data_IF_315676978740
#
_entry.id   IF_315676978740
#
_cell.length_a   1.000
_cell.length_b   1.000
_cell.length_c   1.000
_cell.angle_alpha   90.00
_cell.angle_beta   90.00
_cell.angle_gamma   90.00
#
_symmetry.space_group_name_H-M   'P 1'
#
loop_
_entity.id
_entity.type
_entity.pdbx_description
1 polymer ?
#
# COMPACT_ATOMS: atom_id res chain seq x y z
N UNK A 1 -12.00 -2.63 5.98
CA UNK A 1 -10.49 -3.37 6.99
C UNK A 1 -10.92 -3.19 8.05
N UNK A 2 -11.83 -4.78 8.57
CA UNK A 2 -12.52 -4.72 10.05
C UNK A 2 -12.31 -6.00 10.33
N UNK A 3 -11.46 -6.57 9.73
CA UNK A 3 -10.26 -8.05 10.18
C UNK A 3 -9.51 -7.38 10.74
N UNK A 4 -9.05 -6.94 11.98
CA UNK A 4 -8.06 -6.23 12.79
C UNK A 4 -6.99 -6.76 12.68
N UNK A 5 -6.84 -8.68 12.77
CA UNK A 5 -5.15 -8.77 12.28
C UNK A 5 -5.12 -8.42 10.76
N UNK A 6 -5.41 -8.50 9.87
CA UNK A 6 -4.90 -7.95 8.70
C UNK A 6 -4.82 -6.47 8.34
N UNK A 7 -5.42 -5.50 9.25
CA UNK A 7 -4.89 -4.46 9.37
C UNK A 7 -3.68 -3.87 10.55
N UNK A 8 -3.28 -4.97 11.00
CA UNK A 8 -2.33 -5.10 12.03
C UNK A 8 -1.23 -5.36 11.06
N UNK A 9 -0.97 -6.03 10.44
CA UNK A 9 0.07 -6.06 9.33
C UNK A 9 0.83 -4.78 8.54
N UNK A 10 -0.02 -3.85 7.49
CA UNK A 10 0.38 -3.06 7.61
C UNK A 10 1.14 -1.98 8.76
N UNK A 11 -0.03 -1.67 9.89
CA UNK A 11 0.51 -1.19 10.81
C UNK A 11 1.88 -1.36 11.46
N UNK A 12 2.39 -2.41 11.70
CA UNK A 12 3.72 -3.17 11.76
C UNK A 12 4.51 -3.24 11.06
N UNK A 13 4.16 -3.46 9.81
CA UNK A 13 5.24 -3.68 8.45
C UNK A 13 5.79 -2.53 7.90
N UNK A 14 5.31 -1.21 8.32
CA UNK A 14 5.32 0.06 7.85
C UNK A 14 6.21 0.76 8.81
N UNK A 15 6.05 0.81 9.88
CA UNK A 15 7.12 1.72 10.87
C UNK A 15 8.73 0.59 11.06
N UNK A 16 8.57 -0.85 10.83
CA UNK A 16 9.54 -1.34 10.47
C UNK A 16 10.42 -1.08 9.15
N UNK A 17 9.53 -1.25 7.96
CA UNK A 17 10.80 -0.93 6.84
C UNK A 17 11.51 0.89 6.98
N UNK A 18 10.55 1.54 7.88
CA UNK A 18 10.93 2.88 8.10
C UNK A 18 12.46 3.12 9.36
N UNK A 19 11.95 2.22 9.85
CA UNK A 19 13.55 1.80 11.16
C UNK A 19 14.68 1.16 10.55
N UNK A 20 14.26 0.23 9.27
CA UNK A 20 15.22 -0.17 8.59
C UNK A 20 15.68 0.38 8.13
N UNK A 21 14.97 1.38 7.10
CA UNK A 21 15.64 2.34 6.44
C UNK A 21 16.49 3.16 6.70
N UNK A 22 16.82 3.51 7.97
CA UNK A 22 17.64 4.77 8.90
C UNK A 22 18.97 3.96 8.98
N UNK A 23 19.33 2.37 8.63
CA UNK A 23 20.55 1.77 8.82
C UNK A 23 21.30 2.22 7.34
N UNK A 24 20.49 1.77 5.98
CA UNK A 24 21.45 2.49 4.89
C UNK A 24 21.48 4.23 4.54
N UNK A 25 20.88 4.67 5.67
CA UNK A 25 20.80 6.13 5.29
C UNK A 25 21.72 6.66 6.33
N UNK A 26 22.25 5.93 7.79
CA UNK A 26 23.05 6.44 8.51
C UNK A 26 25.10 5.96 7.55
N UNK A 27 24.76 4.55 6.80
CA UNK A 27 25.96 4.35 6.53
C UNK A 27 26.18 5.41 5.30
N UNK A 28 25.21 5.92 4.41
CA UNK A 28 25.50 6.72 3.51
C UNK A 28 25.46 7.98 4.05
N UNK A 29 25.72 8.19 5.02
CA UNK A 29 25.72 9.82 5.92
C UNK A 29 24.39 10.44 5.49
N UNK A 30 23.45 9.57 5.33
CA UNK A 30 22.46 10.58 5.12
C UNK A 30 22.12 11.75 6.22
N UNK A 31 22.03 12.83 5.91
CA UNK A 31 21.18 13.28 7.74
C UNK A 31 20.00 13.84 7.58
N UNK A 32 19.78 13.55 9.40
CA UNK A 32 18.31 13.72 9.20
C UNK A 32 17.42 14.96 8.98
N UNK A 33 17.12 15.55 8.58
CA UNK A 33 16.60 17.22 8.22
C UNK A 33 14.93 16.89 7.64
N UNK A 34 14.66 18.20 7.54
CA UNK A 34 13.50 18.19 6.87
C UNK A 34 12.91 17.50 5.58
N UNK A 35 13.62 17.85 4.60
CA UNK A 35 13.38 17.22 3.31
C UNK A 35 14.05 15.78 3.73
N UNK A 36 14.71 15.01 4.82
CA UNK A 36 14.88 13.47 4.56
C UNK A 36 13.42 13.14 5.08
N UNK A 37 12.80 13.68 6.01
CA UNK A 37 11.88 13.60 7.23
C UNK A 37 10.54 13.73 5.64
N UNK A 38 10.33 14.75 5.37
CA UNK A 38 9.63 14.63 3.51
C UNK A 38 9.33 13.36 2.83
N UNK A 39 10.68 13.05 2.63
CA UNK A 39 11.30 11.91 1.78
C UNK A 39 10.53 10.76 2.53
N UNK A 40 10.36 10.48 3.58
CA UNK A 40 9.78 9.55 4.63
C UNK A 40 8.44 9.30 4.67
N UNK A 41 7.39 10.46 4.27
CA UNK A 41 6.72 10.78 4.47
C UNK A 41 5.85 10.57 3.49
N UNK A 42 6.47 10.72 1.90
CA UNK A 42 6.11 10.21 0.69
C UNK A 42 6.43 8.50 0.52
N UNK A 43 7.47 7.81 1.60
CA UNK A 43 7.53 6.96 0.59
C UNK A 43 6.32 6.26 2.02
N UNK A 44 5.89 6.34 3.01
CA UNK A 44 5.07 5.84 3.99
C UNK A 44 3.84 5.87 2.79
N UNK A 45 3.16 6.73 2.20
CA UNK A 45 2.23 6.91 0.94
C UNK A 45 2.18 5.79 0.35
N UNK A 46 3.39 5.27 -0.35
CA UNK A 46 3.66 4.58 -1.34
C UNK A 46 3.04 2.93 -0.66
N UNK A 47 4.10 2.65 0.43
CA UNK A 47 4.26 1.74 1.02
C UNK A 47 2.11 1.38 1.45
N UNK A 48 1.72 2.05 2.29
CA UNK A 48 0.18 1.63 2.05
C UNK A 48 -0.27 1.55 1.26
N UNK A 49 -0.20 1.75 0.13
CA UNK A 49 -0.77 1.42 -0.82
C UNK A 49 -0.51 -0.13 -1.59
N UNK A 50 0.62 -0.22 -1.23
CA UNK A 50 1.25 -1.73 -1.53
C UNK A 50 1.01 -2.61 -0.48
N UNK A 51 0.84 -1.89 0.74
CA UNK A 51 0.35 -3.28 1.60
C UNK A 51 -1.13 -3.42 1.42
N UNK A 52 -2.45 -2.34 0.89
CA UNK A 52 -3.60 -2.42 1.12
C UNK A 52 -3.83 -3.38 0.19
N UNK A 53 -3.05 -3.46 -1.15
CA UNK A 53 -3.65 -4.54 -2.39
C UNK A 53 -3.43 -5.63 -1.73
N UNK A 54 -2.58 -6.18 -1.06
CA UNK A 54 -1.94 -7.58 -0.40
C UNK A 54 -3.05 -8.12 0.39
N UNK A 55 -3.44 -6.97 1.54
CA UNK A 55 -4.57 -7.03 2.35
C UNK A 55 -5.72 -7.56 1.70
N UNK A 56 -6.57 -6.49 0.57
CA UNK A 56 -7.43 -7.02 0.06
C UNK A 56 -7.33 -7.96 -0.71
N UNK A 57 -6.42 -8.51 -1.57
CA UNK A 57 -6.16 -9.77 -2.53
C UNK A 57 -6.33 -10.99 -1.56
N UNK A 58 -5.69 -11.25 -0.23
CA UNK A 58 -5.70 -12.10 0.66
C UNK A 58 -6.79 -12.05 1.34
N UNK A 59 -8.04 -11.01 1.61
CA UNK A 59 -8.77 -10.89 1.92
C UNK A 59 -10.00 -11.87 1.30
N UNK A 60 -9.66 -11.24 -0.17
CA UNK A 60 -10.96 -12.00 -1.22
C UNK A 60 -10.54 -13.47 -1.62
N UNK A 61 -9.19 -14.05 -1.14
CA UNK A 61 -9.43 -15.34 -1.41
C UNK A 61 -9.55 -15.85 -0.30
N UNK A 62 -9.56 -15.05 0.86
CA UNK A 62 -10.21 -16.15 2.40
C UNK A 62 -11.47 -16.10 2.29
N UNK A 63 -12.15 -15.36 1.55
CA UNK A 63 -13.88 -15.01 1.50
C UNK A 63 -14.15 -16.03 0.32
N UNK A 64 -13.58 -15.84 -0.52
CA UNK A 64 -13.78 -17.60 -1.84
C UNK A 64 -13.65 -18.53 -1.39
N UNK A 65 -12.30 -19.11 -0.38
CA UNK A 65 -11.97 -20.40 0.47
C UNK A 65 -13.36 -20.94 1.22
N UNK A 66 -13.89 -19.93 2.21
CA UNK A 66 -14.62 -19.65 3.41
C UNK A 66 -16.19 -20.10 2.41
N UNK A 67 -16.71 -19.38 1.20
CA UNK A 67 -17.73 -19.73 0.72
C UNK A 67 -17.78 -21.01 -0.27
N UNK A 68 -16.39 -21.90 -0.63
CA UNK A 68 -16.54 -23.02 -1.48
C UNK A 68 -16.13 -24.03 -0.45
N UNK A 69 -16.90 -24.14 1.41
CA UNK A 69 -16.62 -24.99 2.33
C UNK A 69 -15.45 -25.27 2.94
N UNK A 70 -14.17 -24.31 2.47
CA UNK A 70 -13.10 -24.36 3.12
C UNK A 70 -11.88 -25.51 2.50
N UNK A 71 -11.83 -25.27 1.27
CA UNK A 71 -11.17 -26.75 0.45
C UNK A 71 -9.74 -26.21 0.77
N UNK A 72 -8.51 -27.07 1.04
CA UNK A 72 -7.57 -27.39 1.89
C UNK A 72 -6.99 -26.60 2.57
N UNK A 73 -5.95 -26.31 2.78
CA UNK A 73 -5.43 -25.76 4.48
C UNK A 73 -5.12 -24.70 3.92
N UNK A 74 -5.24 -23.57 5.24
CA UNK A 74 -5.75 -22.31 4.83
C UNK A 74 -4.17 -21.58 4.52
N UNK A 75 -2.94 -22.05 4.92
CA UNK A 75 -1.72 -21.40 4.54
C UNK A 75 -1.84 -21.63 2.86
N UNK A 76 -1.99 -22.65 2.02
CA UNK A 76 -2.05 -22.66 0.65
C UNK A 76 -2.87 -21.88 0.11
N UNK A 77 -3.91 -21.09 0.42
CA UNK A 77 -4.92 -20.06 -0.02
C UNK A 77 -4.31 -18.67 0.44
N UNK A 78 -3.38 -18.47 1.46
CA UNK A 78 -2.23 -17.32 1.92
C UNK A 78 -1.26 -17.19 0.54
N UNK A 79 -0.47 -18.26 0.44
CA UNK A 79 0.36 -18.18 0.07
C UNK A 79 -0.02 -17.84 -1.54
N UNK A 80 -0.84 -18.35 -2.23
CA UNK A 80 -1.61 -18.40 -3.33
C UNK A 80 -1.82 -16.50 -3.74
N UNK A 81 -2.56 -16.29 -2.55
CA UNK A 81 -3.03 -14.79 -2.73
C UNK A 81 -1.82 -14.04 -2.94
N UNK A 82 -0.39 -14.16 -2.01
CA UNK A 82 0.10 -13.19 -2.03
C UNK A 82 1.18 -13.97 -3.26
N UNK A 83 1.14 -14.80 -3.71
CA UNK A 83 2.05 -15.16 -5.38
C UNK A 83 1.44 -14.47 -6.18
N UNK A 84 -0.07 -13.81 -6.29
CA UNK A 84 -0.68 -13.18 -7.28
C UNK A 84 -0.59 -12.01 -7.52
N UNK A 85 -0.29 -11.33 -6.19
CA UNK A 85 0.23 -9.90 -6.37
C UNK A 85 1.04 -9.31 -5.65
N UNK A 86 2.02 -10.06 -4.67
CA UNK A 86 3.53 -9.70 -4.31
C UNK A 86 4.46 -10.00 -4.94
N UNK A 87 4.70 -10.25 -6.62
CA UNK A 87 5.16 -9.54 -7.75
C UNK A 87 4.79 -8.44 -8.08
N UNK A 88 3.90 -8.25 -8.79
CA UNK A 88 3.53 -7.01 -8.91
C UNK A 88 3.76 -5.68 -8.44
N UNK A 89 3.25 -6.05 -6.46
CA UNK A 89 3.72 -4.89 -5.55
C UNK A 89 4.92 -4.96 -4.98
N UNK A 90 5.75 -5.62 -5.09
CA UNK A 90 7.75 -5.55 -4.97
C UNK A 90 7.81 -4.73 -6.82
N UNK A 91 7.77 -4.67 -7.57
CA UNK A 91 8.10 -4.15 -9.33
C UNK A 91 6.98 -2.85 -8.61
N UNK A 92 6.07 -2.62 -8.39
CA UNK A 92 5.58 -1.09 -8.19
C UNK A 92 6.04 -0.36 -7.26
N UNK A 93 6.40 -0.79 -6.44
CA UNK A 93 7.79 0.03 -5.00
C UNK A 93 8.82 -0.38 -5.72
N UNK A 94 9.59 -1.16 -6.54
CA UNK A 94 11.10 -0.70 -6.96
C UNK A 94 10.63 0.45 -8.01
N UNK A 95 9.71 0.48 -8.91
CA UNK A 95 9.81 1.46 -9.94
C UNK A 95 9.85 2.90 -9.54
N UNK A 96 8.74 2.65 -8.64
CA UNK A 96 9.01 4.09 -8.14
C UNK A 96 10.19 4.95 -7.03
N UNK A 97 10.68 3.55 -6.74
CA UNK A 97 12.11 4.19 -5.58
C UNK A 97 12.77 4.63 -6.89
N UNK A 98 13.10 3.71 -8.36
CA UNK A 98 14.21 3.85 -9.42
C UNK A 98 13.65 5.28 -9.86
N UNK A 99 12.05 5.64 -10.14
CA UNK A 99 11.63 7.21 -10.68
C UNK A 99 12.51 8.20 -10.39
N UNK A 100 12.82 8.01 -8.68
CA UNK A 100 13.35 9.52 -8.17
C UNK A 100 15.17 9.14 -8.25
N UNK A 101 15.53 8.72 -8.76
CA UNK A 101 17.03 8.52 -9.25
C UNK A 101 17.40 9.76 -9.95
N UNK A 102 16.69 10.15 -11.06
CA UNK A 102 17.14 11.74 -11.60
C UNK A 102 17.09 12.79 -10.88
N UNK A 103 16.66 12.67 -9.37
CA UNK A 103 16.93 13.72 -8.71
C UNK A 103 18.35 14.16 -8.08
N UNK A 104 18.86 12.53 -7.86
CA UNK A 104 20.48 12.65 -7.55
C UNK A 104 20.95 13.11 -8.08
N UNK A 105 21.18 13.30 -9.52
CA UNK A 105 21.93 14.05 -10.77
C UNK A 105 21.62 15.56 -10.44
N UNK A 106 20.70 16.54 -9.58
CA UNK A 106 20.55 17.63 -9.50
C UNK A 106 21.88 18.37 -8.81
N UNK A 107 22.60 19.30 -9.51
CA UNK A 107 23.56 19.69 -8.57
C UNK A 107 23.36 21.19 -7.53
N UNK A 108 24.30 22.28 -7.56
CA UNK A 108 24.14 23.32 -6.86
C UNK A 108 23.21 23.34 -5.46
N UNK A 109 22.46 24.12 -5.84
CA UNK A 109 22.02 25.02 -4.31
C UNK A 109 20.17 23.48 -4.38
N UNK A 110 19.44 23.34 -5.70
CA UNK A 110 18.48 22.08 -5.87
C UNK A 110 18.88 21.18 -5.15
N UNK A 111 20.19 20.67 -6.17
CA UNK A 111 20.80 19.20 -5.40
C UNK A 111 20.90 18.98 -4.10
N UNK A 112 21.51 20.08 -3.47
CA UNK A 112 21.42 20.08 -1.77
C UNK A 112 20.11 19.92 -0.74
N UNK A 113 19.02 20.42 -1.63
CA UNK A 113 17.74 20.18 -0.99
C UNK A 113 17.28 19.11 -1.15
N UNK A 114 17.09 18.27 -2.31
CA UNK A 114 16.56 17.48 -2.54
C UNK A 114 17.49 16.19 -2.90
N UNK A 115 18.17 16.23 -2.85
CA UNK A 115 19.07 14.91 -2.87
C UNK A 115 18.76 14.07 -1.24
N UNK A 116 18.71 14.79 -0.13
CA UNK A 116 18.29 14.13 0.87
C UNK A 116 16.81 13.43 1.12
N UNK A 117 15.97 14.17 0.15
CA UNK A 117 14.71 13.65 0.51
C UNK A 117 14.67 12.46 -0.95
N UNK A 118 15.24 12.74 -2.11
CA UNK A 118 15.71 11.60 -2.76
C UNK A 118 16.07 9.84 -2.26
N UNK A 119 17.54 10.57 -1.59
CA UNK A 119 17.95 9.18 -0.91
C UNK A 119 17.13 8.34 0.37
N UNK A 120 16.58 9.35 1.00
CA UNK A 120 15.72 8.57 2.12
C UNK A 120 14.46 8.20 1.26
N UNK A 121 13.44 8.91 0.46
CA UNK A 121 12.44 8.25 0.02
C UNK A 121 12.91 6.74 -0.79
N UNK A 122 14.03 6.67 -1.48
CA UNK A 122 14.56 5.58 -2.46
C UNK A 122 14.64 4.89 -1.68
N UNK A 123 15.75 4.75 -0.52
CA UNK A 123 16.48 3.79 0.53
C UNK A 123 14.80 2.85 1.24
N UNK A 124 14.05 4.17 1.85
CA UNK A 124 12.52 3.59 2.64
C UNK A 124 11.84 2.35 1.77
N UNK A 125 11.84 3.15 0.65
CA UNK A 125 11.22 1.97 -0.55
C UNK A 125 11.69 0.77 -1.18
N UNK A 126 13.00 0.75 -1.13
CA UNK A 126 13.90 -0.13 -1.71
C UNK A 126 13.82 -0.94 -0.35
N UNK A 127 13.81 -0.91 1.05
CA UNK A 127 13.71 -2.11 2.43
C UNK A 127 11.76 -2.00 2.15
N UNK A 128 10.74 -1.18 2.26
CA UNK A 128 9.68 -1.74 1.96
C UNK A 128 9.48 -2.56 0.99
N UNK A 129 9.95 -2.80 -0.39
CA UNK A 129 10.20 -3.55 -1.42
C UNK A 129 10.52 -5.36 -1.13
N UNK A 130 11.44 -5.30 -0.36
CA UNK A 130 12.01 -6.20 0.84
C UNK A 130 11.22 -7.01 1.43
N UNK A 131 10.57 -6.44 2.74
CA UNK A 131 9.63 -6.27 3.41
C UNK A 131 8.29 -6.76 2.92
N UNK A 132 7.88 -6.55 1.43
CA UNK A 132 6.90 -6.98 0.98
C UNK A 132 6.86 -8.55 0.90
N UNK A 133 7.83 -9.04 0.59
CA UNK A 133 8.32 -10.23 0.18
C UNK A 133 8.63 -11.12 0.81
N UNK A 134 9.41 -10.53 2.08
CA UNK A 134 9.58 -11.51 3.37
C UNK A 134 8.88 -11.40 5.15
N UNK A 135 8.44 -10.33 5.18
CA UNK A 135 8.14 -9.76 6.72
C UNK A 135 6.75 -9.43 6.52
N UNK A 136 5.88 -9.74 5.51
CA UNK A 136 4.75 -9.20 5.17
C UNK A 136 3.86 -10.76 5.00
N UNK A 137 4.50 -11.78 4.25
CA UNK A 137 3.87 -13.19 4.15
C UNK A 137 4.34 -13.86 5.57
N UNK A 138 5.20 -13.39 6.30
CA UNK A 138 5.27 -14.47 7.26
C UNK A 138 4.41 -13.99 8.18
N UNK A 139 4.14 -12.45 8.98
CA UNK A 139 3.19 -11.91 9.31
C UNK A 139 1.79 -12.25 9.00
N UNK A 140 1.30 -12.54 8.03
CA UNK A 140 -0.05 -13.24 7.70
C UNK A 140 -0.33 -14.42 8.16
N UNK A 141 0.37 -15.48 7.93
CA UNK A 141 1.21 -17.14 8.48
C UNK A 141 0.76 -16.92 9.92
N UNK A 142 1.35 -15.76 10.45
CA UNK A 142 1.33 -16.26 12.06
C UNK A 142 0.32 -15.48 12.28
N UNK A 143 0.18 -14.42 12.29
CA UNK A 143 -1.43 -13.28 12.99
C UNK A 143 -2.72 -13.64 12.50
N UNK A 144 -3.15 -14.04 11.22
CA UNK A 144 -4.20 -14.36 10.43
C UNK A 144 -4.12 -15.81 10.52
N UNK A 145 -4.84 -16.40 12.19
CA UNK A 145 -5.26 -17.36 12.25
C UNK A 145 -6.27 -17.46 12.34
N UNK A 146 -7.06 -18.44 12.06
CA UNK A 146 -8.52 -18.76 11.81
C UNK A 146 -9.24 -19.73 12.95
N UNK A 147 -8.19 -20.35 14.09
CA UNK A 147 -8.89 -21.03 15.06
C UNK A 147 -9.31 -20.04 16.41
N UNK A 148 -10.14 -20.11 16.98
CA UNK A 148 -10.14 -19.97 17.88
C UNK A 148 -9.64 -20.29 19.15
N UNK A 149 -9.36 -19.40 19.86
CA UNK A 149 -8.42 -19.41 20.90
C UNK A 149 -9.80 -19.70 21.92
N UNK A 150 -9.08 -20.59 23.03
CA UNK A 150 -9.93 -21.15 23.96
C UNK A 150 -9.23 -20.72 25.18
N UNK A 151 -9.22 -19.45 25.96
CA UNK A 151 -8.62 -19.13 27.37
C UNK A 151 -10.01 -19.28 28.14
N UNK A 152 -8.90 -19.83 29.80
CA UNK A 152 -9.83 -19.57 30.97
C UNK A 152 -9.30 -18.00 30.99
N UNK A 153 -9.84 -16.57 31.25
CA UNK A 153 -11.36 -16.74 31.39
C UNK A 153 -12.60 -16.23 30.14
N UNK A 154 -13.66 -17.16 30.14
CA UNK A 154 -14.57 -17.10 28.55
C UNK A 154 -14.63 -15.67 28.29
N UNK A 155 -14.48 -14.88 29.04
CA UNK A 155 -14.82 -13.56 28.95
C UNK A 155 -13.84 -12.82 27.81
N UNK A 156 -12.65 -13.12 28.43
CA UNK A 156 -11.24 -12.73 27.41
C UNK A 156 -11.55 -13.44 25.88
N UNK A 157 -11.91 -14.97 26.00
CA UNK A 157 -11.68 -15.85 24.43
C UNK A 157 -12.94 -14.97 24.09
N UNK A 158 -14.23 -14.46 24.27
CA UNK A 158 -14.39 -13.41 23.46
C UNK A 158 -13.76 -12.58 22.92
N UNK A 159 -13.47 -11.68 23.34
CA UNK A 159 -13.15 -10.30 23.29
C UNK A 159 -12.08 -10.86 22.06
N UNK A 160 -11.07 -11.64 22.63
CA UNK A 160 -9.93 -11.84 21.40
C UNK A 160 -10.63 -12.57 20.66
N UNK A 161 -11.44 -13.78 20.80
CA UNK A 161 -12.34 -14.19 19.05
C UNK A 161 -13.01 -13.16 18.51
N UNK A 162 -13.63 -12.21 18.71
CA UNK A 162 -13.97 -11.23 17.97
C UNK A 162 -13.16 -9.79 17.68
N UNK A 163 -12.01 -9.93 18.66
CA UNK A 163 -10.92 -8.82 17.55
C UNK A 163 -9.74 -9.50 17.13
N UNK A 164 -9.60 -10.48 17.06
CA UNK A 164 -8.44 -11.18 16.38
C UNK A 164 -8.92 -12.26 15.53
N UNK A 165 -10.34 -13.29 15.54
CA UNK A 165 -10.58 -13.61 14.47
C UNK A 165 -11.90 -12.90 13.70
N UNK A 166 -12.38 -11.96 13.94
CA UNK A 166 -13.23 -11.45 12.87
C UNK A 166 -13.71 -11.85 12.11
N UNK A 167 -14.99 -12.43 11.82
CA UNK A 167 -15.65 -12.63 10.45
C UNK A 167 -15.28 -11.57 9.37
N UNK A 168 -14.92 -12.69 8.47
CA UNK A 168 -13.99 -12.40 7.31
C UNK A 168 -15.56 -11.92 6.71
N UNK A 169 -16.04 -10.10 6.27
CA UNK A 169 -17.53 -9.81 5.73
C UNK A 169 -17.10 -9.68 4.24
N UNK A 170 -17.99 -9.93 3.65
CA UNK A 170 -17.39 -9.39 2.24
C UNK A 170 -18.05 -7.97 2.42
N UNK A 171 -16.83 -7.40 1.44
CA UNK A 171 -16.98 -5.73 1.17
C UNK A 171 -18.25 -5.24 0.65
N UNK A 172 -18.96 -6.04 0.23
CA UNK A 172 -20.17 -5.53 -0.58
C UNK A 172 -21.39 -5.26 0.22
N UNK A 173 -21.05 -5.54 1.84
CA UNK A 173 -21.71 -5.72 2.91
C UNK A 173 -22.07 -4.28 3.73
N UNK A 174 -20.69 -3.35 3.73
CA UNK A 174 -20.54 -2.42 4.17
C UNK A 174 -20.89 -1.47 3.80
N UNK A 175 -21.99 -0.85 4.57
CA UNK A 175 -22.40 0.65 4.51
C UNK A 175 -21.83 1.78 3.78
N UNK A 176 -20.75 2.18 3.80
CA UNK A 176 -19.64 2.85 3.46
C UNK A 176 -19.22 2.59 1.87
N UNK A 177 -18.80 1.11 2.13
CA UNK A 177 -18.30 0.79 0.43
C UNK A 177 -19.55 0.56 -0.21
N UNK A 178 -20.81 0.37 -0.01
CA UNK A 178 -21.80 0.76 -0.37
C UNK A 178 -22.53 1.56 -1.48
N UNK A 179 -22.22 2.69 0.11
CA UNK A 179 -22.22 4.41 -0.84
C UNK A 179 -21.19 4.53 -1.56
N UNK A 180 -19.84 4.17 -1.57
CA UNK A 180 -18.87 4.55 -2.42
C UNK A 180 -18.64 4.27 -3.74
N UNK A 181 -19.30 2.63 -3.84
CA UNK A 181 -19.98 1.80 -5.31
C UNK A 181 -21.14 2.34 -5.97
N UNK A 182 -22.18 3.08 -4.73
CA UNK A 182 -23.57 3.07 -5.36
C UNK A 182 -22.92 4.75 -6.51
N UNK A 183 -22.03 5.60 -5.55
CA UNK A 183 -21.49 6.73 -6.42
C UNK A 183 -20.49 6.44 -6.92
N UNK A 184 -19.98 5.62 -7.47
CA UNK A 184 -18.70 5.66 -8.24
C UNK A 184 -19.44 4.74 -9.39
N UNK A 185 -20.02 3.79 -9.43
CA UNK A 185 -20.83 2.95 -10.53
C UNK A 185 -21.35 3.44 -11.71
N UNK A 186 -22.41 4.53 -11.54
CA UNK A 186 -22.71 5.37 -11.86
C UNK A 186 -21.84 5.97 -13.30
N UNK A 187 -21.05 7.02 -12.63
CA UNK A 187 -19.63 7.58 -13.26
C UNK A 187 -18.74 6.28 -13.83
N UNK A 188 -18.50 5.07 -13.32
CA UNK A 188 -17.40 4.53 -14.30
C UNK A 188 -17.99 4.04 -15.51
N UNK A 189 -19.37 3.42 -15.42
CA UNK A 189 -20.55 3.16 -16.52
C UNK A 189 -21.27 3.96 -17.56
N UNK A 190 -20.64 5.55 -17.14
CA UNK A 190 -20.84 6.56 -18.39
C UNK A 190 -19.31 6.69 -19.06
N UNK A 191 -18.65 6.84 -18.15
CA UNK A 191 -17.10 6.86 -18.78
C UNK A 191 -16.71 5.50 -19.35
N UNK A 192 -16.83 4.88 -19.52
CA UNK A 192 -16.47 3.75 -20.41
C UNK A 192 -18.24 3.69 -21.63
N UNK A 193 -19.30 3.52 -21.30
CA UNK A 193 -20.27 4.24 -22.35
C UNK A 193 -19.56 5.42 -23.46
N UNK A 194 -18.98 6.27 -22.61
CA UNK A 194 -18.64 7.33 -23.40
C UNK A 194 -16.97 7.21 -23.76
N UNK A 195 -16.24 6.28 -23.70
CA UNK A 195 -14.60 6.58 -24.09
C UNK A 195 -13.76 7.59 -24.57
N UNK A 196 -14.73 7.55 -26.12
CA UNK A 196 -14.19 8.75 -26.95
C UNK A 196 -13.86 9.80 -26.31
N UNK A 197 -15.50 10.37 -25.86
CA UNK A 197 -15.47 11.74 -25.15
C UNK A 197 -14.24 11.70 -23.63
N UNK A 198 -14.61 11.08 -22.89
CA UNK A 198 -13.12 10.73 -21.78
C UNK A 198 -11.75 10.85 -22.30
N UNK A 199 -11.60 9.97 -23.11
CA UNK A 199 -10.27 10.47 -24.18
C UNK A 199 -10.00 11.83 -24.28
N UNK A 200 -10.79 12.44 -25.23
CA UNK A 200 -10.91 13.53 -25.85
C UNK A 200 -11.11 14.79 -24.73
N UNK A 201 -11.38 14.91 -23.42
CA UNK A 201 -11.84 15.38 -22.67
C UNK A 201 -10.19 15.80 -21.60
N UNK A 202 -9.69 14.14 -21.56
CA UNK A 202 -8.64 14.10 -21.22
C UNK A 202 -7.02 14.66 -21.85
N UNK A 203 -7.42 14.72 -23.34
CA UNK A 203 -6.22 15.00 -24.35
C UNK A 203 -6.68 16.30 -24.12
N UNK A 204 -7.68 16.97 -24.14
CA UNK A 204 -7.98 18.61 -23.95
C UNK A 204 -7.44 19.27 -22.73
N UNK A 205 -7.62 18.46 -21.29
CA UNK A 205 -7.23 18.76 -20.41
C UNK A 205 -5.46 18.69 -20.59
N UNK A 206 -4.94 18.21 -21.29
CA UNK A 206 -3.55 18.04 -21.27
C UNK A 206 -2.54 18.96 -21.81
N UNK A 207 -3.65 19.09 -23.42
CA UNK A 207 -3.57 20.74 -23.90
C UNK A 207 -3.58 22.09 -23.34
N UNK A 208 -4.12 22.05 -22.86
CA UNK A 208 -5.06 23.18 -21.88
C UNK A 208 -3.66 23.62 -20.81
N UNK A 209 -2.69 22.70 -20.46
CA UNK A 209 -2.32 22.68 -19.01
C UNK A 209 -0.59 23.26 -19.90
N UNK A 210 -0.79 22.82 -21.08
CA UNK A 210 0.30 23.51 -21.68
C UNK A 210 0.70 24.94 -21.66
N UNK A 211 -0.39 25.91 -21.85
CA UNK A 211 -0.32 27.30 -22.05
C UNK A 211 -0.66 28.08 -20.78
N UNK A 212 -1.08 27.04 -19.58
CA UNK A 212 -0.58 27.24 -18.38
C UNK A 212 0.15 27.23 -17.75
N UNK A 213 1.28 25.77 -17.81
CA UNK A 213 2.47 26.11 -17.34
C UNK A 213 3.32 26.87 -18.09
N UNK A 214 3.28 27.37 -18.88
CA UNK A 214 4.00 28.44 -19.80
C UNK A 214 3.68 29.95 -19.06
N UNK A 215 2.34 30.25 -18.43
CA UNK A 215 2.34 31.25 -17.68
C UNK A 215 2.45 31.01 -16.08
N UNK A 216 3.01 30.13 -15.65
CA UNK A 216 3.79 29.83 -14.04
C UNK A 216 4.72 30.52 -14.35
N UNK A 217 5.18 31.39 -13.86
CA UNK A 217 6.51 31.99 -13.85
C UNK A 217 7.55 30.95 -13.30
N UNK A 218 8.79 31.04 -13.45
CA UNK A 218 9.75 30.20 -13.34
C UNK A 218 10.62 31.01 -12.09
N UNK A 219 9.96 31.22 -10.57
CA UNK A 219 10.70 31.87 -9.72
C UNK A 219 12.05 31.14 -8.89
N UNK A 220 12.95 30.32 -10.14
CA UNK A 220 14.09 29.70 -9.39
C UNK A 220 15.17 30.60 -10.18
#
# INVERSE_FOLDING_TARGET
LWHVPSALIPVMTIPAAILISFIPMHLLGVSANIMSLGGIAIAIGAMVDAAIVVVEQTHKKLEEWEHNGRPGPYRDVVVSAIKEVGGASFFALLVIAVSFLPVLVLEDQEGRLFKPLAYTKTLAMIVAAFLAITLDPAMRLTFQHVRNFSFRPRWLARVTNAVLIGKIHSEEKHPISRILIHLYEPVARAVLRWKWVSLGATLAAMLVTIPVYSKLGSEF
#
